data_IF_684112532234
#
_entry.id   IF_684112532234
#
_cell.length_a   1.000
_cell.length_b   1.000
_cell.length_c   1.000
_cell.angle_alpha   90.00
_cell.angle_beta   90.00
_cell.angle_gamma   90.00
#
_symmetry.space_group_name_H-M   'P 1'
#
loop_
_entity.id
_entity.type
_entity.pdbx_description
1 polymer ?
#
# COMPACT_ATOMS: atom_id res chain seq x y z
N UNK A 1 -18.26 7.00 -9.78
CA UNK A 1 -18.02 7.09 -8.46
C UNK A 1 -17.77 5.88 -8.15
N UNK A 2 -16.59 5.55 -7.02
CA UNK A 2 -16.15 4.32 -5.91
C UNK A 2 -16.48 4.80 -4.62
N UNK A 3 -17.20 3.65 -4.19
CA UNK A 3 -17.34 3.95 -2.76
C UNK A 3 -15.81 3.54 -2.20
N UNK A 4 -15.27 3.84 -1.27
CA UNK A 4 -13.86 3.19 -0.90
C UNK A 4 -13.68 3.61 0.82
N UNK A 5 -13.72 2.78 1.47
CA UNK A 5 -13.66 2.82 3.09
C UNK A 5 -12.21 3.28 2.90
N UNK A 6 -11.76 3.31 4.83
CA UNK A 6 -10.89 3.25 5.67
C UNK A 6 -10.05 1.57 5.08
N UNK A 7 -10.90 1.13 5.23
CA UNK A 7 -10.83 -0.39 4.86
C UNK A 7 -10.19 -0.86 3.18
N UNK A 8 -10.19 -0.16 2.67
CA UNK A 8 -10.08 -0.10 1.05
C UNK A 8 -8.70 0.38 0.62
N UNK A 9 -8.38 1.48 2.09
CA UNK A 9 -6.87 1.88 1.56
C UNK A 9 -6.38 1.20 2.73
N UNK A 10 -6.32 1.12 4.02
CA UNK A 10 -5.58 0.08 4.50
C UNK A 10 -5.46 -1.20 4.95
N UNK A 11 -5.35 -1.83 3.49
CA UNK A 11 -5.10 -3.42 3.51
C UNK A 11 -4.34 -4.34 3.79
N UNK A 12 -4.12 -5.44 4.75
CA UNK A 12 -2.99 -6.04 5.38
C UNK A 12 -2.73 -7.42 4.30
N UNK A 13 -1.63 -7.17 3.90
CA UNK A 13 -1.18 -7.92 3.05
C UNK A 13 0.57 -8.33 2.50
N UNK A 14 0.93 -8.62 1.42
CA UNK A 14 2.12 -9.20 1.59
C UNK A 14 3.28 -8.16 0.58
N UNK A 15 4.40 -7.91 1.03
CA UNK A 15 5.51 -7.06 -0.08
C UNK A 15 6.07 -8.02 -1.21
N UNK A 16 6.42 -7.27 -1.85
CA UNK A 16 6.50 -5.95 -1.83
C UNK A 16 5.42 -4.97 -2.36
N UNK A 17 5.08 -5.09 -3.88
CA UNK A 17 3.99 -4.53 -4.10
C UNK A 17 2.29 -4.59 -4.28
N UNK A 18 1.76 -3.57 -3.43
CA UNK A 18 0.47 -4.20 -4.01
C UNK A 18 -0.02 -3.80 -5.39
N UNK A 19 0.54 -3.51 -6.44
CA UNK A 19 0.08 -3.14 -8.06
C UNK A 19 0.59 -4.90 -8.52
N UNK A 20 1.83 -5.10 -8.02
CA UNK A 20 2.45 -6.05 -8.64
C UNK A 20 3.02 -7.56 -8.17
N UNK A 21 2.73 -7.70 -6.51
CA UNK A 21 2.32 -8.74 -5.64
C UNK A 21 0.85 -8.58 -5.46
N UNK A 22 0.18 -7.81 -4.65
CA UNK A 22 -0.92 -8.25 -4.02
C UNK A 22 -2.24 -8.08 -5.24
N UNK A 23 -1.80 -7.42 -6.17
CA UNK A 23 -2.74 -7.66 -7.51
C UNK A 23 -2.93 -8.75 -8.04
N UNK A 24 -1.87 -9.51 -8.45
CA UNK A 24 -2.09 -10.74 -9.20
C UNK A 24 -2.31 -11.57 -8.36
N UNK A 25 -2.44 -12.00 -7.45
CA UNK A 25 -2.39 -12.42 -6.56
C UNK A 25 -3.86 -12.55 -5.90
N UNK A 26 -4.70 -11.37 -5.44
CA UNK A 26 -6.19 -11.28 -5.70
C UNK A 26 -7.08 -11.54 -7.57
N UNK A 27 -6.69 -11.54 -8.43
CA UNK A 27 -6.85 -11.78 -9.84
C UNK A 27 -6.66 -13.11 -10.15
N UNK A 28 -5.84 -13.89 -9.34
CA UNK A 28 -5.90 -15.24 -9.06
C UNK A 28 -7.29 -16.01 -8.67
N UNK A 29 -6.94 -15.45 -6.99
CA UNK A 29 -8.35 -15.54 -6.34
C UNK A 29 -9.98 -15.21 -6.97
N UNK A 30 -10.02 -14.21 -7.39
CA UNK A 30 -11.01 -14.18 -8.28
C UNK A 30 -11.46 -14.56 -9.83
N UNK A 31 -10.06 -15.03 -9.95
CA UNK A 31 -10.31 -15.89 -11.33
C UNK A 31 -10.90 -17.24 -11.10
N UNK A 32 -10.12 -18.23 -9.69
CA UNK A 32 -10.93 -19.37 -9.29
C UNK A 32 -12.04 -19.01 -8.97
N UNK A 33 -12.49 -18.41 -8.35
CA UNK A 33 -14.15 -18.02 -7.83
C UNK A 33 -14.85 -17.70 -9.39
N UNK A 34 -14.46 -17.41 -10.22
CA UNK A 34 -14.88 -16.91 -11.33
C UNK A 34 -15.27 -18.56 -12.21
N UNK A 35 -14.00 -19.56 -11.91
CA UNK A 35 -13.95 -20.96 -12.37
C UNK A 35 -14.68 -21.83 -11.55
N UNK A 36 -14.81 -21.61 -10.38
CA UNK A 36 -16.12 -22.22 -9.49
C UNK A 36 -17.57 -21.97 -9.68
N UNK A 37 -17.88 -20.84 -10.07
CA UNK A 37 -19.17 -20.56 -9.82
C UNK A 37 -19.61 -20.37 -11.65
N UNK A 38 -19.00 -20.68 -12.77
CA UNK A 38 -19.41 -21.26 -13.94
C UNK A 38 -18.99 -23.06 -14.16
N UNK A 39 -19.00 -23.61 -12.60
CA UNK A 39 -18.09 -25.33 -12.71
C UNK A 39 -17.67 -25.44 -13.63
N UNK A 40 -16.48 -24.82 -13.98
CA UNK A 40 -15.61 -25.63 -15.16
C UNK A 40 -13.98 -26.01 -14.23
N UNK A 41 -13.88 -25.33 -13.02
CA UNK A 41 -12.98 -25.62 -11.98
C UNK A 41 -12.52 -27.17 -11.88
N UNK A 42 -13.31 -28.23 -12.31
CA UNK A 42 -12.94 -30.15 -11.67
C UNK A 42 -12.10 -30.14 -13.27
N UNK A 43 -12.85 -29.55 -14.20
CA UNK A 43 -12.88 -30.13 -15.63
C UNK A 43 -11.09 -29.24 -16.05
N UNK A 44 -10.95 -28.60 -15.24
CA UNK A 44 -9.16 -28.28 -15.82
C UNK A 44 -8.17 -28.86 -15.64
N UNK A 45 -7.43 -29.11 -16.78
CA UNK A 45 -6.07 -29.75 -16.81
C UNK A 45 -5.05 -29.03 -17.10
N UNK A 46 -4.90 -27.92 -17.94
CA UNK A 46 -3.72 -27.09 -18.08
C UNK A 46 -4.16 -25.41 -17.78
N UNK A 47 -3.02 -24.77 -17.15
CA UNK A 47 -3.17 -23.30 -16.52
C UNK A 47 -2.35 -22.55 -16.94
N UNK A 48 -2.25 -21.21 -18.05
CA UNK A 48 -1.54 -20.35 -18.70
C UNK A 48 -1.65 -19.20 -17.76
N UNK A 49 -0.76 -18.00 -17.80
CA UNK A 49 -0.88 -16.96 -17.32
C UNK A 49 0.17 -15.94 -18.34
N UNK A 50 -0.24 -14.85 -18.45
CA UNK A 50 -0.04 -13.88 -19.65
C UNK A 50 0.26 -12.58 -18.74
N UNK A 51 1.53 -12.00 -18.45
CA UNK A 51 1.55 -10.98 -18.02
C UNK A 51 2.10 -9.60 -18.93
N UNK A 52 1.53 -8.59 -18.97
CA UNK A 52 1.54 -7.41 -19.81
C UNK A 52 1.95 -6.19 -19.61
N UNK A 53 2.78 -5.04 -19.95
CA UNK A 53 2.66 -4.15 -20.20
C UNK A 53 4.24 -4.02 -18.87
N UNK A 54 3.55 -2.79 -18.14
CA UNK A 54 4.67 -2.56 -16.98
C UNK A 54 4.51 -3.71 -15.61
N UNK A 55 3.50 -4.43 -15.46
CA UNK A 55 3.36 -5.64 -14.39
C UNK A 55 4.47 -6.50 -15.37
N UNK A 56 4.81 -6.39 -16.22
CA UNK A 56 5.58 -7.55 -16.97
C UNK A 56 7.11 -7.46 -17.04
N UNK A 57 7.27 -5.57 -16.93
CA UNK A 57 8.42 -4.84 -17.41
C UNK A 57 9.50 -5.14 -15.54
N UNK A 58 8.84 -4.79 -14.85
CA UNK A 58 9.57 -5.10 -12.96
C UNK A 58 8.56 -6.40 -12.58
N UNK A 59 8.06 -7.08 -12.88
CA UNK A 59 7.36 -8.14 -12.00
C UNK A 59 8.14 -9.08 -11.55
N UNK A 60 9.33 -9.29 -12.32
CA UNK A 60 10.11 -10.44 -11.57
C UNK A 60 10.93 -9.85 -10.01
N UNK A 61 11.23 -8.42 -10.22
CA UNK A 61 11.47 -7.43 -8.99
C UNK A 61 10.60 -7.52 -8.08
N UNK A 62 9.36 -7.66 -8.64
CA UNK A 62 8.39 -7.57 -7.69
C UNK A 62 7.70 -8.58 -7.25
N UNK A 63 8.66 -9.96 -7.43
CA UNK A 63 7.74 -11.26 -7.38
C UNK A 63 6.36 -11.23 -7.95
N UNK A 64 5.62 -10.85 -8.72
CA UNK A 64 4.57 -11.29 -9.56
C UNK A 64 4.29 -12.70 -9.68
N UNK A 65 5.59 -13.13 -9.81
CA UNK A 65 5.07 -14.97 -10.27
C UNK A 65 5.28 -15.16 -9.00
N UNK A 66 5.36 -15.07 -8.06
CA UNK A 66 5.31 -15.81 -6.77
C UNK A 66 4.09 -15.62 -6.89
N UNK A 67 3.27 -14.54 -6.65
CA UNK A 67 1.95 -13.81 -6.46
C UNK A 67 1.05 -15.12 -7.16
N UNK A 68 1.22 -15.05 -8.57
CA UNK A 68 0.71 -15.66 -9.34
C UNK A 68 0.57 -17.13 -8.87
N UNK A 69 1.68 -18.08 -8.40
CA UNK A 69 1.39 -19.43 -7.92
C UNK A 69 1.14 -19.51 -6.86
N UNK A 70 1.35 -18.38 -5.95
CA UNK A 70 0.34 -18.63 -4.44
C UNK A 70 -0.95 -17.97 -4.09
N UNK A 71 -1.08 -17.74 -5.34
CA UNK A 71 -2.91 -17.05 -5.55
C UNK A 71 -3.60 -18.58 -5.99
N UNK A 72 -2.95 -19.01 -7.34
CA UNK A 72 -3.45 -19.95 -8.10
C UNK A 72 -3.20 -21.44 -7.04
N UNK A 73 -2.29 -21.47 -6.08
CA UNK A 73 -1.79 -22.27 -5.09
C UNK A 73 -3.65 -21.99 -3.77
N UNK A 74 -4.57 -21.32 -4.35
CA UNK A 74 -5.50 -20.76 -2.74
C UNK A 74 -5.39 -20.03 -1.76
N UNK A 75 -3.69 -19.65 -1.71
CA UNK A 75 -3.36 -18.89 -0.57
C UNK A 75 -3.58 -18.09 -0.46
N UNK A 76 -4.45 -17.67 0.62
CA UNK A 76 -4.80 -16.16 1.39
C UNK A 76 -3.28 -15.15 1.63
N UNK A 77 -3.55 -14.00 1.01
CA UNK A 77 -2.11 -13.20 0.65
C UNK A 77 -2.27 -12.38 2.51
N UNK A 78 -3.42 -12.33 2.85
CA UNK A 78 -3.63 -11.73 4.31
C UNK A 78 -3.30 -12.74 5.55
N UNK A 79 -3.40 -13.94 5.25
CA UNK A 79 -3.30 -14.81 6.40
C UNK A 79 -2.04 -16.40 6.32
N UNK A 80 -1.68 -16.66 4.75
CA UNK A 80 -0.81 -16.93 4.90
C UNK A 80 0.57 -17.23 5.76
N UNK A 81 1.28 -17.52 6.31
CA UNK A 81 2.40 -17.72 7.16
C UNK A 81 3.44 -17.42 6.34
N UNK A 82 4.74 -16.23 6.53
CA UNK A 82 5.11 -15.80 5.71
C UNK A 82 6.71 -16.49 5.35
N UNK A 83 6.86 -17.57 6.17
CA UNK A 83 7.94 -18.68 6.14
C UNK A 83 7.36 -19.13 4.94
N UNK A 84 6.30 -19.84 4.96
CA UNK A 84 5.99 -20.72 3.71
C UNK A 84 5.76 -20.45 2.26
N UNK A 85 5.53 -18.94 1.86
CA UNK A 85 5.56 -18.24 0.76
C UNK A 85 6.71 -19.31 0.33
N UNK A 86 8.35 -18.87 0.57
CA UNK A 86 9.92 -19.70 -0.17
C UNK A 86 9.31 -21.19 -0.04
N UNK A 87 9.12 -21.87 0.97
CA UNK A 87 8.83 -23.59 0.70
C UNK A 87 7.56 -23.63 -0.07
N UNK A 88 6.76 -23.24 -0.63
CA UNK A 88 5.80 -23.31 -1.79
C UNK A 88 6.12 -22.71 -3.00
N UNK A 89 6.70 -21.91 -3.14
CA UNK A 89 6.78 -21.48 -4.32
C UNK A 89 8.65 -22.64 -5.07
N UNK A 90 9.36 -22.40 -3.95
CA UNK A 90 10.15 -23.78 -4.06
C UNK A 90 9.46 -25.05 -4.86
N UNK A 91 8.59 -25.81 -3.73
CA UNK A 91 8.05 -27.19 -4.78
C UNK A 91 7.25 -26.98 -5.64
N UNK A 92 6.92 -25.96 -6.44
CA UNK A 92 6.45 -25.81 -7.43
C UNK A 92 7.65 -25.44 -8.87
N UNK A 93 8.28 -25.17 -8.26
CA UNK A 93 9.45 -24.69 -9.16
C UNK A 93 10.29 -26.28 -10.01
N UNK A 94 10.38 -26.90 -7.95
CA UNK A 94 11.31 -28.50 -8.44
C UNK A 94 10.79 -29.34 -9.06
N UNK A 95 9.32 -29.61 -8.47
CA UNK A 95 8.06 -30.43 -8.90
C UNK A 95 7.38 -30.45 -9.90
N UNK A 96 7.63 -29.18 -10.93
CA UNK A 96 6.71 -28.81 -12.02
C UNK A 96 4.94 -29.33 -12.33
N UNK A 97 4.39 -28.89 -10.90
CA UNK A 97 3.31 -29.27 -10.35
C UNK A 97 2.66 -27.99 -9.58
N UNK A 98 1.56 -27.73 -9.61
CA UNK A 98 0.64 -26.82 -8.76
C UNK A 98 -0.20 -27.47 -8.26
N UNK A 99 -0.60 -27.09 -6.66
CA UNK A 99 -1.80 -27.84 -5.97
C UNK A 99 -3.01 -26.54 -6.21
N UNK A 100 -3.50 -26.31 -7.42
CA UNK A 100 -4.50 -25.68 -7.76
C UNK A 100 -5.42 -25.26 -7.09
N UNK A 101 -5.89 -24.77 -6.61
CA UNK A 101 -7.15 -24.13 -5.56
C UNK A 101 -6.72 -25.05 -3.79
N UNK A 102 -5.53 -25.80 -4.24
CA UNK A 102 -5.56 -26.80 -2.97
C UNK A 102 -6.46 -27.86 -3.28
N UNK A 103 -6.78 -28.31 -4.50
CA UNK A 103 -8.00 -29.31 -4.56
C UNK A 103 -7.30 -29.99 -6.02
N UNK A 104 -6.86 -29.64 -7.02
CA UNK A 104 -6.12 -30.02 -8.39
C UNK A 104 -4.86 -30.27 -8.08
N UNK A 105 -4.34 -31.05 -8.50
CA UNK A 105 -2.69 -31.35 -9.12
C UNK A 105 -2.63 -31.58 -10.30
N UNK A 106 -1.63 -30.29 -11.06
CA UNK A 106 -1.67 -29.90 -12.15
C UNK A 106 -0.40 -30.27 -12.47
N UNK A 107 0.17 -30.22 -14.05
CA UNK A 107 1.21 -30.07 -14.49
C UNK A 107 1.49 -28.37 -14.48
N UNK A 108 2.52 -27.55 -13.88
CA UNK A 108 3.03 -26.29 -14.24
C UNK A 108 4.32 -25.71 -13.78
N UNK A 109 4.89 -25.50 -15.46
CA UNK A 109 6.06 -25.59 -15.37
C UNK A 109 6.14 -23.80 -15.11
N UNK A 110 6.46 -22.94 -14.41
CA UNK A 110 6.40 -21.54 -14.14
C UNK A 110 7.09 -21.18 -14.88
N UNK A 111 8.09 -21.27 -15.82
CA UNK A 111 9.26 -20.77 -17.15
C UNK A 111 8.25 -21.02 -18.24
N UNK A 112 7.43 -21.55 -18.01
CA UNK A 112 6.34 -21.95 -19.70
C UNK A 112 4.96 -21.74 -19.62
N UNK A 113 4.72 -21.60 -18.34
CA UNK A 113 3.09 -20.86 -17.88
C UNK A 113 2.97 -20.27 -17.38
N UNK A 114 3.97 -19.12 -17.16
CA UNK A 114 4.00 -17.76 -16.51
C UNK A 114 4.88 -16.58 -17.38
N UNK A 115 4.06 -16.26 -18.64
CA UNK A 115 4.29 -15.97 -19.99
C UNK A 115 4.18 -14.09 -19.58
N UNK A 116 5.74 -13.39 -19.65
CA UNK A 116 6.24 -11.76 -18.93
C UNK A 116 6.23 -11.42 -20.76
N UNK A 117 5.10 -10.91 -21.05
CA UNK A 117 5.45 -9.87 -22.84
C UNK A 117 5.30 -8.08 -22.18
N UNK A 118 6.16 -7.73 -22.78
CA UNK A 118 6.55 -5.96 -23.23
C UNK A 118 5.44 -5.69 -23.40
N UNK A 119 4.15 -6.60 -24.59
CA UNK A 119 3.01 -5.70 -24.94
C UNK A 119 1.75 -4.96 -23.90
N UNK A 120 1.98 -3.52 -24.12
CA UNK A 120 0.69 -2.87 -23.29
C UNK A 120 -0.98 -3.51 -23.67
N UNK A 121 -1.33 -3.33 -22.88
CA UNK A 121 -2.92 -4.08 -23.30
C UNK A 121 -4.00 -2.36 -22.67
N UNK A 122 -4.67 -2.05 -23.93
CA UNK A 122 -5.32 -0.34 -23.97
C UNK A 122 -5.86 -0.03 -22.99
N UNK A 123 -6.56 -1.13 -21.77
CA UNK A 123 -7.29 -0.28 -20.33
C UNK A 123 -5.98 0.04 -19.56
N UNK A 124 -5.47 -0.51 -18.93
CA UNK A 124 -4.57 -0.13 -17.98
C UNK A 124 -3.21 -1.15 -18.45
N UNK A 125 -2.10 -0.11 -17.62
CA UNK A 125 -0.80 -0.88 -17.76
C UNK A 125 -0.19 -1.97 -17.49
N UNK A 126 -1.04 -2.17 -15.96
CA UNK A 126 -0.96 -3.58 -15.34
C UNK A 126 -1.61 -4.08 -15.90
N UNK A 127 -1.35 -4.92 -17.17
CA UNK A 127 -2.40 -6.56 -17.32
C UNK A 127 -2.15 -7.82 -16.98
N UNK A 128 -2.86 -8.63 -17.08
CA UNK A 128 -2.68 -10.11 -16.90
C UNK A 128 -4.00 -10.80 -17.40
N UNK A 129 -3.66 -12.01 -17.97
CA UNK A 129 -4.69 -12.81 -18.76
C UNK A 129 -4.57 -14.54 -18.11
N UNK A 130 -5.42 -14.66 -17.31
CA UNK A 130 -5.63 -16.30 -16.81
C UNK A 130 -6.31 -17.03 -18.36
N UNK A 131 -5.99 -17.98 -18.51
CA UNK A 131 -6.08 -18.90 -19.30
C UNK A 131 -6.32 -20.71 -18.79
N UNK A 132 -7.29 -21.22 -19.23
CA UNK A 132 -7.86 -22.42 -18.68
C UNK A 132 -8.20 -23.71 -20.12
N UNK A 133 -7.25 -24.41 -19.67
CA UNK A 133 -7.95 -25.56 -20.53
C UNK A 133 -8.69 -26.89 -20.28
N UNK A 134 -9.47 -26.72 -20.45
CA UNK A 134 -10.47 -28.25 -20.15
C UNK A 134 -10.22 -29.20 -20.76
N UNK A 135 -10.32 -30.57 -20.03
CA UNK A 135 -10.67 -31.73 -20.25
C UNK A 135 -11.17 -32.10 -22.01
N UNK A 136 -12.30 -31.15 -21.84
CA UNK A 136 -13.31 -30.73 -22.79
C UNK A 136 -12.68 -30.14 -24.01
N UNK A 137 -11.36 -29.86 -24.20
CA UNK A 137 -10.45 -29.27 -25.29
C UNK A 137 -10.91 -27.48 -25.25
N UNK A 138 -12.11 -27.15 -24.59
CA UNK A 138 -12.25 -25.48 -24.18
C UNK A 138 -11.32 -24.89 -23.84
N UNK A 139 -11.15 -23.63 -24.15
CA UNK A 139 -10.50 -22.75 -23.67
C UNK A 139 -10.76 -21.50 -22.81
N UNK A 140 -10.95 -21.42 -21.46
CA UNK A 140 -11.51 -19.68 -21.11
C UNK A 140 -10.50 -18.77 -20.90
N UNK A 141 -10.71 -17.90 -21.11
CA UNK A 141 -9.52 -16.69 -21.15
C UNK A 141 -10.25 -15.92 -19.83
N UNK A 142 -9.69 -15.00 -18.95
CA UNK A 142 -10.42 -13.61 -18.41
C UNK A 142 -9.21 -12.96 -18.15
N UNK A 143 -9.02 -11.91 -18.76
CA UNK A 143 -8.02 -10.45 -18.80
C UNK A 143 -8.49 -9.63 -17.28
N UNK A 144 -7.90 -9.07 -16.30
CA UNK A 144 -7.63 -8.71 -15.05
C UNK A 144 -6.40 -7.19 -15.28
N UNK A 145 -6.80 -6.59 -14.55
CA UNK A 145 -5.90 -5.00 -14.62
C UNK A 145 -5.59 -4.35 -13.07
N UNK A 146 -4.77 -4.45 -12.15
CA UNK A 146 -3.89 -4.11 -11.18
C UNK A 146 -3.80 -2.77 -10.99
N UNK A 147 -4.91 -2.07 -10.30
CA UNK A 147 -4.89 -0.72 -10.68
C UNK A 147 -4.52 0.06 -9.18
N UNK A 148 -3.72 -0.50 -8.79
CA UNK A 148 -2.81 0.03 -7.69
C UNK A 148 -3.44 -0.18 -6.29
N UNK A 149 -3.29 0.20 -5.08
CA UNK A 149 -3.61 0.20 -3.59
C UNK A 149 -3.91 -1.75 -3.91
N UNK A 150 -3.57 -2.88 -4.74
CA UNK A 150 -4.27 -3.74 -4.29
C UNK A 150 -5.74 -4.31 -5.46
N UNK A 151 -6.31 -3.07 -5.68
CA UNK A 151 -7.22 -3.13 -6.50
C UNK A 151 -7.07 -3.84 -7.64
N UNK A 152 -8.01 -4.93 -7.81
CA UNK A 152 -8.50 -5.81 -9.19
C UNK A 152 -9.95 -5.31 -10.03
N UNK A 153 -9.72 -5.28 -11.37
CA UNK A 153 -10.99 -4.72 -12.21
C UNK A 153 -10.56 -5.95 -12.90
N UNK A 154 -11.73 -6.39 -14.25
CA UNK A 154 -12.02 -6.89 -15.20
C UNK A 154 -12.53 -5.66 -16.09
N UNK A 155 -12.60 -5.53 -17.22
CA UNK A 155 -12.92 -5.01 -18.02
C UNK A 155 -14.41 -4.82 -18.50
N UNK A 156 -15.35 -4.87 -17.51
CA UNK A 156 -16.59 -5.04 -17.54
C UNK A 156 -17.36 -4.04 -16.86
N UNK A 157 -18.19 -3.22 -17.73
CA UNK A 157 -19.19 -2.29 -17.10
C UNK A 157 -20.33 -2.59 -15.91
N UNK A 158 -20.65 -3.58 -16.00
CA UNK A 158 -21.47 -3.93 -14.72
C UNK A 158 -20.81 -3.34 -13.32
N UNK A 159 -19.70 -3.45 -12.85
CA UNK A 159 -19.42 -3.20 -11.39
C UNK A 159 -19.77 -1.74 -11.04
N UNK A 160 -19.23 -0.74 -11.98
CA UNK A 160 -19.74 0.78 -11.98
C UNK A 160 -20.83 0.95 -11.54
N UNK A 161 -22.19 0.25 -12.29
CA UNK A 161 -23.38 0.08 -11.36
C UNK A 161 -23.42 0.15 -9.68
N UNK A 162 -23.15 -1.19 -9.35
CA UNK A 162 -22.85 -2.00 -8.09
C UNK A 162 -22.26 -0.41 -6.96
N UNK A 163 -20.77 -0.28 -7.63
CA UNK A 163 -20.15 0.86 -6.61
C UNK A 163 -20.74 1.87 -6.37
N UNK A 164 -21.56 2.75 -7.61
CA UNK A 164 -22.45 3.76 -7.19
C UNK A 164 -23.85 4.26 -6.20
N UNK A 165 -24.04 2.49 -6.25
CA UNK A 165 -25.52 2.65 -5.50
C UNK A 165 -25.29 2.19 -3.88
N UNK A 166 -23.71 2.13 -3.60
CA UNK A 166 -22.76 1.78 -2.61
C UNK A 166 -22.96 3.11 -2.13
N UNK A 167 -21.87 3.80 -3.22
CA UNK A 167 -21.49 5.34 -2.71
C UNK A 167 -22.67 6.01 -2.40
N UNK A 168 -23.74 6.07 -2.74
CA UNK A 168 -25.29 6.74 -2.47
C UNK A 168 -25.82 6.56 -1.04
N UNK A 169 -25.04 5.69 -0.96
CA UNK A 169 -25.56 5.12 0.89
C UNK A 169 -25.17 5.39 1.97
N UNK A 170 -23.64 5.86 1.63
CA UNK A 170 -22.98 6.88 2.67
C UNK A 170 -23.38 8.01 2.97
N UNK A 171 -23.46 8.19 4.67
CA UNK A 171 -24.36 9.58 5.22
C UNK A 171 -23.94 10.54 4.86
N UNK A 172 -22.60 10.28 4.24
CA UNK A 172 -21.51 11.75 3.97
C UNK A 172 -20.65 11.42 3.15
N UNK A 173 -21.37 11.14 1.61
CA UNK A 173 -20.63 10.73 0.73
C UNK A 173 -19.62 11.82 -0.06
N UNK A 174 -18.58 12.01 0.68
CA UNK A 174 -17.33 12.83 0.33
C UNK A 174 -16.90 12.29 -1.04
N UNK A 175 -16.41 13.16 -1.80
CA UNK A 175 -15.65 13.14 -2.85
C UNK A 175 -14.52 14.02 -2.96
N UNK A 176 -14.26 14.64 -2.57
CA UNK A 176 -13.59 15.87 -2.36
C UNK A 176 -12.97 17.03 -1.16
N UNK A 177 -11.85 17.26 -0.78
CA UNK A 177 -11.80 18.39 -0.04
C UNK A 177 -12.51 19.23 0.63
N UNK A 178 -13.41 19.82 -0.73
CA UNK A 178 -14.51 21.16 -0.68
C UNK A 178 -15.80 20.42 0.16
N UNK A 179 -16.12 19.11 -0.15
CA UNK A 179 -17.33 18.46 0.41
C UNK A 179 -16.83 18.15 1.77
N UNK A 180 -15.92 17.61 2.12
CA UNK A 180 -15.42 16.92 3.42
C UNK A 180 -15.56 18.12 4.68
N UNK A 181 -15.06 19.18 4.20
CA UNK A 181 -15.26 20.55 5.27
C UNK A 181 -16.90 20.66 4.98
N UNK A 182 -17.05 21.12 4.22
CA UNK A 182 -19.26 21.45 4.09
C UNK A 182 -19.81 19.89 4.96
N UNK A 183 -19.18 19.15 5.33
CA UNK A 183 -20.15 17.78 5.89
C UNK A 183 -19.69 18.18 7.48
N UNK A 184 -18.20 18.67 8.00
CA UNK A 184 -17.66 18.47 8.84
C UNK A 184 -18.11 20.09 9.55
N UNK A 185 -18.49 21.21 9.07
CA UNK A 185 -18.96 22.22 9.27
C UNK A 185 -20.31 21.91 9.38
N UNK A 186 -21.37 21.32 8.62
CA UNK A 186 -22.37 21.54 9.14
C UNK A 186 -23.11 20.48 10.11
N UNK A 187 -22.20 19.51 10.57
CA UNK A 187 -22.64 18.63 11.44
C UNK A 187 -22.13 18.89 13.03
N UNK A 188 -21.35 19.93 12.91
CA UNK A 188 -19.89 20.44 13.56
C UNK A 188 -19.03 19.33 14.48
N UNK A 189 -18.39 18.59 13.36
CA UNK A 189 -17.66 16.99 13.81
C UNK A 189 -16.29 17.41 12.95
N UNK A 190 -15.35 16.49 13.84
CA UNK A 190 -13.97 16.34 13.43
C UNK A 190 -14.42 15.95 12.00
N UNK A 191 -12.70 15.48 11.51
CA UNK A 191 -13.11 14.30 9.94
C UNK A 191 -13.10 13.38 10.93
N UNK A 192 -12.29 12.46 11.81
CA UNK A 192 -12.61 11.26 11.63
C UNK A 192 -14.36 10.93 12.60
N UNK A 193 -14.58 11.72 12.98
CA UNK A 193 -15.96 11.76 13.22
C UNK A 193 -17.49 11.43 12.17
N UNK A 194 -17.10 12.50 10.91
CA UNK A 194 -17.58 12.34 9.44
C UNK A 194 -17.26 10.87 8.97
N UNK A 195 -15.80 10.08 8.99
CA UNK A 195 -15.12 9.43 8.64
C UNK A 195 -16.21 8.24 9.37
N UNK A 196 -15.83 7.40 10.54
CA UNK A 196 -16.64 6.41 11.66
C UNK A 196 -18.52 6.62 11.14
N UNK A 197 -18.62 7.85 11.25
CA UNK A 197 -20.44 7.59 10.51
C UNK A 197 -20.48 7.13 8.73
N UNK A 198 -19.76 7.12 8.24
CA UNK A 198 -19.63 6.47 6.99
C UNK A 198 -19.03 5.12 7.19
N UNK A 199 -18.28 4.75 7.97
CA UNK A 199 -17.78 3.55 7.98
C UNK A 199 -18.90 2.26 8.91
N UNK A 200 -19.76 3.66 9.86
CA UNK A 200 -20.97 3.00 10.31
C UNK A 200 -22.35 2.24 9.53
N UNK A 201 -22.09 2.97 8.65
CA UNK A 201 -23.12 2.34 7.24
C UNK A 201 -22.80 1.22 6.35
N UNK A 202 -21.86 0.84 6.97
CA UNK A 202 -21.20 -0.58 6.47
C UNK A 202 -20.72 -1.83 7.22
N UNK A 203 -20.72 -1.28 8.81
CA UNK A 203 -20.05 -2.35 9.56
C UNK A 203 -20.68 -1.73 10.66
N UNK A 204 -20.68 -2.69 11.88
CA UNK A 204 -20.67 -2.24 13.26
C UNK A 204 -19.24 -1.65 13.92
N UNK A 205 -19.78 -1.35 15.35
CA UNK A 205 -18.73 -0.20 16.20
C UNK A 205 -17.57 -0.86 16.34
N UNK A 206 -17.66 -2.47 16.78
CA UNK A 206 -17.09 -3.82 17.64
C UNK A 206 -16.19 -4.27 15.63
N UNK A 207 -17.12 -4.63 14.92
CA UNK A 207 -16.39 -4.80 13.87
C UNK A 207 -15.30 -3.84 13.02
N UNK A 208 -15.58 -2.29 13.14
CA UNK A 208 -14.46 -1.50 13.05
C UNK A 208 -13.34 -1.84 13.84
N UNK A 209 -13.41 -0.94 15.23
CA UNK A 209 -12.57 -1.28 15.74
C UNK A 209 -11.90 -2.33 15.77
N UNK A 210 -12.27 -4.02 15.54
CA UNK A 210 -11.48 -4.67 15.67
C UNK A 210 -10.83 -5.04 14.61
N UNK A 211 -11.21 -4.43 13.06
CA UNK A 211 -10.50 -4.75 11.95
C UNK A 211 -9.02 -3.37 12.11
N UNK A 212 -9.71 -2.15 12.91
CA UNK A 212 -8.30 -1.18 13.55
C UNK A 212 -7.42 -1.32 13.72
N UNK A 213 -7.79 -2.65 14.74
CA UNK A 213 -6.90 -3.12 15.59
C UNK A 213 -5.93 -3.84 15.04
N UNK A 214 -6.50 -4.97 13.94
CA UNK A 214 -5.64 -6.18 13.15
C UNK A 214 -4.33 -5.12 12.41
N UNK A 215 -5.07 -3.75 11.96
CA UNK A 215 -4.25 -3.01 11.08
C UNK A 215 -3.17 -2.47 11.63
N UNK A 216 -3.56 -1.75 12.81
CA UNK A 216 -2.38 -1.18 13.88
C UNK A 216 -1.52 -2.63 14.74
N UNK A 217 -1.63 -3.24 14.99
CA UNK A 217 -1.06 -4.64 15.21
C UNK A 217 -0.23 -4.82 14.13
N UNK A 218 -0.69 -5.41 13.06
CA UNK A 218 0.28 -5.45 11.62
C UNK A 218 1.15 -4.61 11.61
N UNK A 219 0.75 -3.55 11.67
CA UNK A 219 1.76 -2.10 11.36
C UNK A 219 3.04 -2.33 12.53
N UNK A 220 2.58 -2.40 13.74
CA UNK A 220 3.37 -2.65 14.78
C UNK A 220 4.22 -3.86 15.06
N UNK A 221 4.19 -4.72 14.49
CA UNK A 221 4.50 -6.39 14.19
C UNK A 221 5.08 -6.29 13.22
N UNK A 222 5.06 -5.27 12.12
CA UNK A 222 5.98 -5.05 10.96
C UNK A 222 7.14 -4.05 11.40
N UNK A 223 6.87 -2.97 12.30
CA UNK A 223 8.43 -2.16 12.29
C UNK A 223 8.77 -2.67 13.41
N UNK A 224 8.60 -3.84 14.49
CA UNK A 224 8.85 -4.39 15.36
C UNK A 224 9.90 -5.30 14.62
N UNK A 225 9.42 -6.32 13.86
CA UNK A 225 10.49 -7.39 12.34
C UNK A 225 11.56 -6.73 11.94
N UNK A 226 11.22 -5.45 11.28
CA UNK A 226 11.93 -4.93 10.66
C UNK A 226 13.20 -4.29 11.60
N UNK A 227 12.88 -3.21 12.44
CA UNK A 227 14.03 -3.35 13.70
C UNK A 227 14.69 -4.34 14.63
N UNK A 228 14.79 -5.46 14.45
CA UNK A 228 14.97 -6.60 15.11
C UNK A 228 15.26 -8.02 13.51
N UNK A 229 15.86 -7.38 12.69
CA UNK A 229 15.73 -8.00 11.67
C UNK A 229 17.18 -8.00 10.83
N UNK A 230 18.29 -8.20 10.85
CA UNK A 230 19.67 -8.31 10.20
C UNK A 230 19.86 -8.67 8.96
N UNK A 231 21.07 -8.13 8.17
CA UNK A 231 21.74 -8.73 7.47
C UNK A 231 21.29 -8.08 6.01
N UNK A 232 21.00 -8.70 4.73
CA UNK A 232 21.16 -7.56 3.91
C UNK A 232 19.49 -8.04 2.89
N UNK A 233 19.27 -7.47 2.02
CA UNK A 233 17.53 -7.01 1.38
C UNK A 233 18.10 -8.16 -0.28
N UNK A 234 17.04 -9.20 -0.48
CA UNK A 234 16.95 -9.68 -1.46
C UNK A 234 17.29 -9.13 -2.69
N UNK A 235 17.24 -9.75 -3.88
CA UNK A 235 17.00 -9.14 -5.06
C UNK A 235 18.55 -8.74 -5.77
N UNK A 236 19.28 -8.91 -5.29
CA UNK A 236 20.47 -8.94 -5.70
C UNK A 236 21.35 -7.43 -5.81
N UNK A 237 20.81 -6.31 -5.02
CA UNK A 237 21.26 -5.24 -5.12
C UNK A 237 21.95 -5.21 -3.48
N UNK A 238 22.57 -6.18 -2.67
CA UNK A 238 23.32 -6.27 -1.63
C UNK A 238 22.85 -5.07 -0.91
N UNK A 239 21.90 -4.55 -0.79
CA UNK A 239 21.10 -3.47 0.47
C UNK A 239 21.08 -4.05 1.40
N UNK A 240 22.08 -3.23 2.84
CA UNK A 240 22.01 -4.01 3.88
C UNK A 240 20.71 -3.18 4.70
N UNK A 241 20.21 -4.43 5.51
CA UNK A 241 19.28 -3.37 6.64
C UNK A 241 19.65 -2.38 7.03
N UNK A 242 19.39 -1.17 7.31
CA UNK A 242 19.76 -0.52 8.22
C UNK A 242 18.76 0.28 9.75
N UNK A 243 17.75 -0.51 9.15
CA UNK A 243 16.59 -0.03 10.61
C UNK A 243 17.56 -0.75 11.67
N UNK A 244 18.05 -2.14 12.22
CA UNK A 244 18.31 -3.46 12.72
C UNK A 244 19.62 -2.10 13.35
N UNK A 245 20.34 -1.61 12.73
CA UNK A 245 21.22 -1.01 13.06
C UNK A 245 21.51 0.66 13.89
N UNK A 246 20.36 1.33 13.34
CA UNK A 246 19.47 2.01 14.26
C UNK A 246 18.98 1.79 14.94
N UNK A 247 17.92 0.77 15.47
CA UNK A 247 17.35 0.49 16.21
C UNK A 247 18.20 0.24 17.61
N UNK A 248 19.60 -0.47 17.20
CA UNK A 248 20.58 -1.11 18.24
C UNK A 248 21.16 0.06 19.18
N UNK A 249 21.08 1.79 18.35
CA UNK A 249 21.60 2.45 18.76
C UNK A 249 21.00 3.73 19.38
N UNK A 250 19.34 3.65 19.44
CA UNK A 250 18.35 4.45 19.64
C UNK A 250 17.80 3.66 21.66
N UNK A 251 17.47 2.44 21.08
CA UNK A 251 16.94 1.60 22.37
C UNK A 251 17.65 1.88 23.31
N UNK A 252 16.87 1.85 24.73
CA UNK A 252 17.71 1.87 26.04
C UNK A 252 17.75 0.06 26.44
N UNK A 253 18.01 0.01 27.62
CA UNK A 253 18.38 -1.08 28.30
C UNK A 253 17.21 -1.52 29.01
N UNK A 254 15.70 -1.18 28.83
CA UNK A 254 14.67 -1.98 29.38
C UNK A 254 14.21 -3.07 28.32
N UNK A 255 13.88 -4.23 28.63
CA UNK A 255 14.00 -5.32 28.40
C UNK A 255 12.29 -5.63 27.72
N UNK A 256 12.14 -6.34 26.66
CA UNK A 256 11.17 -6.31 25.82
C UNK A 256 11.47 -7.82 25.11
N UNK A 257 10.00 -8.51 25.37
CA UNK A 257 9.60 -9.40 24.47
C UNK A 257 8.61 -9.60 23.40
N UNK A 258 8.21 -8.61 23.30
CA UNK A 258 6.37 -8.51 22.52
C UNK A 258 6.65 -7.13 21.46
N UNK A 259 5.51 -6.35 20.34
CA UNK A 259 5.96 -5.78 19.96
C UNK A 259 5.12 -4.20 20.15
N UNK A 260 4.50 -4.61 21.81
CA UNK A 260 3.43 -3.79 22.64
C UNK A 260 4.54 -3.31 24.04
N UNK A 261 4.98 -4.33 24.18
CA UNK A 261 6.57 -4.26 25.64
C UNK A 261 7.29 -3.15 25.09
N UNK A 262 7.95 -3.81 23.29
CA UNK A 262 8.99 -2.81 22.66
C UNK A 262 8.34 -1.37 22.82
N UNK A 263 7.04 -0.89 22.14
CA UNK A 263 6.53 0.62 21.87
C UNK A 263 6.60 1.02 23.24
N UNK A 264 6.11 0.20 24.22
CA UNK A 264 6.00 0.95 25.73
C UNK A 264 7.89 1.09 26.12
N UNK A 265 8.62 0.33 26.13
CA UNK A 265 9.51 0.86 26.10
C UNK A 265 10.25 1.36 25.77
N UNK A 266 9.92 1.89 25.03
CA UNK A 266 9.94 3.32 24.07
C UNK A 266 9.72 4.63 24.54
N UNK A 267 8.55 4.23 25.15
CA UNK A 267 8.02 5.52 25.70
C UNK A 267 8.54 6.19 26.92
N UNK A 268 9.64 5.33 27.53
CA UNK A 268 10.39 5.52 28.56
C UNK A 268 11.89 6.34 28.06
N UNK A 269 12.04 6.26 27.28
CA UNK A 269 13.29 6.80 26.62
C UNK A 269 13.62 8.38 26.66
N UNK A 270 14.44 9.28 27.37
CA UNK A 270 14.73 10.25 26.72
C UNK A 270 14.78 11.15 25.31
N UNK A 271 14.09 11.59 24.32
CA UNK A 271 14.09 11.52 23.40
C UNK A 271 14.68 13.08 22.72
N UNK A 272 16.02 13.37 22.66
CA UNK A 272 16.26 14.68 21.38
C UNK A 272 15.94 15.07 20.30
N UNK A 273 15.36 16.17 19.55
CA UNK A 273 15.16 16.39 18.86
C UNK A 273 15.94 15.57 17.18
N UNK A 274 17.35 15.22 17.24
CA UNK A 274 18.10 14.41 16.43
C UNK A 274 17.48 13.15 16.77
N UNK A 275 17.39 12.60 18.05
CA UNK A 275 16.57 11.31 18.12
C UNK A 275 15.18 11.05 17.55
N UNK A 276 14.60 12.52 17.31
CA UNK A 276 13.07 12.18 16.86
C UNK A 276 13.24 12.04 15.52
N UNK A 277 14.06 12.48 14.44
CA UNK A 277 14.54 12.20 12.89
C UNK A 277 14.91 10.97 13.26
N UNK A 278 15.71 10.26 13.91
CA UNK A 278 16.27 8.64 13.38
C UNK A 278 15.34 8.25 13.79
N UNK A 279 14.43 8.09 15.00
CA UNK A 279 13.36 6.72 15.32
C UNK A 279 12.31 7.36 14.45
N UNK A 280 11.73 8.15 13.67
CA UNK A 280 11.19 8.39 12.68
C UNK A 280 11.45 7.44 11.36
N UNK A 281 12.73 7.63 10.76
CA UNK A 281 13.36 7.24 9.98
C UNK A 281 13.58 5.70 10.37
N UNK A 282 13.85 4.99 11.13
CA UNK A 282 14.02 4.18 11.70
C UNK A 282 13.01 3.40 11.61
N UNK A 283 11.54 3.71 12.06
CA UNK A 283 10.40 2.73 12.01
C UNK A 283 9.76 2.79 10.53
N UNK A 284 10.19 3.98 9.80
CA UNK A 284 10.14 3.72 8.13
C UNK A 284 10.73 2.72 7.40
N UNK A 285 11.76 3.10 7.88
CA UNK A 285 12.81 1.72 7.38
C UNK A 285 13.12 0.46 7.56
N UNK A 286 12.36 0.31 8.42
CA UNK A 286 11.86 -1.01 9.14
C UNK A 286 10.79 -1.93 8.83
N UNK A 287 9.43 -0.93 8.59
CA UNK A 287 8.48 -1.35 7.11
C UNK A 287 9.19 -1.88 6.30
N UNK A 288 9.57 -0.56 5.47
CA UNK A 288 9.71 -0.97 4.32
C UNK A 288 11.06 -2.04 3.67
N UNK A 289 11.92 -2.35 4.62
CA UNK A 289 12.73 -3.34 4.46
C UNK A 289 12.25 -4.61 5.13
N UNK A 290 11.05 -5.01 5.76
CA UNK A 290 10.10 -5.86 5.55
C UNK A 290 9.47 -6.24 4.19
N UNK A 291 8.80 -4.88 3.96
CA UNK A 291 8.41 -4.79 2.40
C UNK A 291 9.00 -5.44 1.72
N UNK A 292 9.97 -5.22 1.61
CA UNK A 292 11.42 -5.50 0.48
C UNK A 292 11.40 -6.95 0.42
N UNK A 293 11.48 -7.33 1.46
CA UNK A 293 11.89 -9.18 1.71
C UNK A 293 10.45 -10.09 1.75
N UNK A 294 9.27 -9.52 1.07
CA UNK A 294 7.80 -10.74 1.49
C UNK A 294 7.48 -10.82 2.68
N UNK A 295 8.07 -9.65 3.21
CA UNK A 295 7.09 -9.64 4.40
C UNK A 295 5.24 -9.29 4.98
N UNK A 296 4.97 -9.53 5.64
CA UNK A 296 3.55 -8.77 5.66
C UNK A 296 3.71 -7.17 6.24
N UNK A 297 2.87 -6.77 5.64
CA UNK A 297 2.72 -5.32 5.90
C UNK A 297 1.46 -4.54 5.13
N UNK A 298 0.78 -3.35 6.05
CA UNK A 298 -0.02 -2.77 5.55
C UNK A 298 0.11 -1.69 4.56
N UNK A 299 -0.98 -1.66 2.89
CA UNK A 299 -0.86 -1.14 2.32
C UNK A 299 -1.48 0.46 3.25
N UNK A 300 -0.70 1.82 2.57
CA UNK A 300 -0.62 2.93 2.87
C UNK A 300 -0.08 3.98 1.99
N UNK A 301 -0.75 3.68 0.86
CA UNK A 301 -1.97 3.82 0.16
C UNK A 301 -1.20 2.11 -0.44
N UNK A 302 -0.09 2.02 -1.07
CA UNK A 302 0.71 0.98 -1.42
C UNK A 302 1.69 0.36 -0.35
N UNK A 303 2.32 -0.54 -0.95
CA UNK A 303 3.35 -1.28 -0.16
C UNK A 303 4.15 -0.73 -0.23
N UNK A 304 4.51 0.45 -1.24
CA UNK A 304 5.94 0.95 -1.68
C UNK A 304 6.01 1.93 -0.55
N UNK A 305 4.88 2.79 -0.48
CA UNK A 305 4.59 3.39 0.80
C UNK A 305 4.40 3.45 2.22
N UNK A 306 4.60 1.97 2.35
CA UNK A 306 3.42 1.40 3.78
C UNK A 306 4.33 2.06 5.18
N UNK A 307 5.80 2.56 5.02
CA UNK A 307 6.47 2.75 6.14
C UNK A 307 5.94 4.20 6.96
N UNK A 308 5.57 5.26 5.67
CA UNK A 308 5.42 6.77 6.15
C UNK A 308 4.23 6.48 7.33
N UNK A 309 2.89 6.01 7.45
CA UNK A 309 1.53 5.59 8.37
C UNK A 309 2.11 5.20 9.65
N UNK A 310 2.46 4.14 9.96
CA UNK A 310 3.04 3.67 10.88
C UNK A 310 4.41 4.60 11.81
N UNK A 311 4.87 4.85 10.92
CA UNK A 311 6.00 6.14 11.58
C UNK A 311 5.57 6.95 11.98
N UNK A 312 4.99 7.90 11.67
CA UNK A 312 4.27 8.91 12.41
C UNK A 312 3.19 9.37 13.45
N UNK A 313 2.31 7.92 13.22
CA UNK A 313 1.92 7.74 14.27
C UNK A 313 2.20 6.90 15.45
N UNK A 314 3.63 5.96 14.93
CA UNK A 314 4.65 5.86 16.21
C UNK A 314 4.97 6.92 16.58
N UNK A 315 5.63 7.78 15.87
CA UNK A 315 6.44 9.27 16.31
C UNK A 315 5.19 9.84 17.50
N UNK A 316 3.74 10.24 17.24
CA UNK A 316 2.83 10.70 18.11
C UNK A 316 2.68 10.12 19.39
N UNK A 317 2.30 8.94 18.86
CA UNK A 317 2.60 7.16 20.39
C UNK A 317 3.56 7.32 21.46
N UNK A 318 4.68 7.56 20.59
CA UNK A 318 5.47 7.55 21.37
C UNK A 318 6.96 8.70 21.80
N UNK A 319 6.72 10.05 21.07
CA UNK A 319 7.74 10.84 21.72
C UNK A 319 6.20 12.10 21.87
N UNK A 320 5.04 12.06 21.40
CA UNK A 320 4.16 13.43 21.12
C UNK A 320 3.46 13.01 22.53
N UNK A 321 3.09 11.88 22.41
CA UNK A 321 1.73 11.75 23.53
C UNK A 321 2.07 10.53 24.18
N UNK A 322 2.60 10.13 25.23
CA UNK A 322 2.88 9.06 25.92
C UNK A 322 1.44 8.58 26.47
N UNK A 323 0.37 8.75 26.57
CA UNK A 323 -1.03 8.49 27.12
C UNK A 323 -1.84 8.34 26.28
N UNK A 324 -1.41 8.32 24.53
CA UNK A 324 -2.54 7.91 23.47
C UNK A 324 -2.33 6.64 23.44
N UNK A 325 -3.93 6.14 23.29
CA UNK A 325 -4.22 5.00 23.05
C UNK A 325 -5.01 4.77 21.98
N UNK A 326 -5.75 3.78 21.44
CA UNK A 326 -6.77 2.94 20.92
C UNK A 326 -7.54 4.03 20.14
N UNK A 327 -8.07 4.99 20.63
CA UNK A 327 -9.11 5.90 20.20
C UNK A 327 -8.46 6.98 19.49
N UNK A 328 -7.15 7.51 19.57
CA UNK A 328 -6.13 7.96 18.87
C UNK A 328 -5.69 7.38 17.71
N UNK A 329 -5.23 6.56 17.74
CA UNK A 329 -4.87 5.11 16.92
C UNK A 329 -6.00 5.07 15.77
N UNK A 330 -7.35 4.91 16.56
CA UNK A 330 -8.71 5.08 15.29
C UNK A 330 -8.89 6.18 15.05
N UNK A 331 -8.72 7.23 15.56
CA UNK A 331 -8.56 8.75 14.43
C UNK A 331 -7.87 8.89 13.34
N UNK A 332 -6.73 8.80 13.98
CA UNK A 332 -5.31 8.57 13.30
C UNK A 332 -5.70 7.99 11.87
N UNK A 333 -6.31 6.53 11.73
CA UNK A 333 -6.37 5.47 10.66
C UNK A 333 -7.45 5.91 9.72
N UNK A 334 -9.18 6.47 10.27
CA UNK A 334 -9.70 6.71 9.66
C UNK A 334 -9.82 8.08 8.62
N UNK A 335 -8.68 9.04 9.75
CA UNK A 335 -8.56 10.55 8.77
C UNK A 335 -7.59 10.09 7.31
N UNK A 336 -6.15 9.18 7.92
CA UNK A 336 -5.50 8.63 6.68
C UNK A 336 -6.17 8.07 5.81
N UNK A 337 -7.51 7.29 5.76
CA UNK A 337 -8.08 6.57 5.33
C UNK A 337 -8.85 7.62 4.19
N UNK A 338 -10.02 8.88 4.57
CA UNK A 338 -10.50 9.71 3.62
C UNK A 338 -9.53 10.75 3.18
N UNK A 339 -8.42 10.64 3.51
CA UNK A 339 -7.75 11.85 2.91
C UNK A 339 -7.25 10.44 1.45
N UNK A 340 -6.59 9.47 1.75
CA UNK A 340 -6.10 8.52 0.50
C UNK A 340 -7.03 8.88 -0.13
N UNK A 341 -8.32 8.38 -0.03
CA UNK A 341 -9.86 8.29 -0.32
C UNK A 341 -9.68 9.38 -1.33
N UNK A 342 -9.51 10.68 -1.46
CA UNK A 342 -9.53 11.87 -1.90
C UNK A 342 -8.64 11.73 -3.25
N UNK A 343 -7.43 11.65 -2.85
CA UNK A 343 -6.43 11.35 -4.15
C UNK A 343 -7.23 10.30 -4.82
N UNK A 344 -7.29 8.96 -4.23
CA UNK A 344 -7.74 8.22 -5.07
C UNK A 344 -9.07 8.34 -6.34
N UNK A 345 -9.56 9.15 -5.86
CA UNK A 345 -11.15 9.69 -6.50
C UNK A 345 -10.90 10.55 -7.33
N UNK A 346 -10.15 11.25 -6.84
CA UNK A 346 -9.66 12.71 -7.79
C UNK A 346 -8.77 12.80 -9.14
N UNK A 347 -7.52 11.31 -8.78
CA UNK A 347 -6.76 11.03 -9.37
C UNK A 347 -6.03 10.42 -9.57
N UNK A 348 -5.36 9.44 -8.88
CA UNK A 348 -4.57 7.56 -9.05
C UNK A 348 -3.95 7.12 -7.57
N UNK A 349 -4.03 6.25 -7.49
CA UNK A 349 -2.62 6.14 -6.46
C UNK A 349 -1.59 4.80 -6.73
N UNK A 350 -1.79 4.50 -7.98
CA UNK A 350 -0.81 3.87 -8.93
C UNK A 350 0.26 4.17 -9.75
N UNK A 351 1.32 4.04 -8.86
CA UNK A 351 2.86 4.91 -9.61
C UNK A 351 3.05 4.42 -10.96
N UNK A 352 2.26 3.32 -11.59
CA UNK A 352 2.04 2.95 -13.12
C UNK A 352 1.45 4.37 -13.82
N UNK A 353 0.53 5.13 -13.19
CA UNK A 353 -0.29 6.32 -13.84
C UNK A 353 0.46 7.11 -13.49
N UNK A 354 0.71 7.67 -11.88
CA UNK A 354 0.78 8.89 -11.32
C UNK A 354 2.62 8.95 -10.83
N UNK A 355 3.44 8.11 -10.75
CA UNK A 355 4.64 7.75 -10.41
C UNK A 355 4.61 8.27 -9.03
N UNK A 356 5.69 8.32 -8.02
CA UNK A 356 6.05 8.06 -6.88
C UNK A 356 5.19 9.16 -6.13
N UNK A 357 5.02 10.35 -6.72
CA UNK A 357 4.10 11.11 -6.10
C UNK A 357 2.36 10.34 -5.56
N UNK A 358 1.99 9.75 -6.80
CA UNK A 358 1.08 8.99 -6.31
C UNK A 358 0.68 7.58 -5.47
N UNK A 359 1.93 7.50 -4.76
CA UNK A 359 2.05 6.70 -3.61
C UNK A 359 2.48 7.15 -2.25
N UNK A 360 4.19 7.55 -2.25
CA UNK A 360 4.56 8.53 -1.16
C UNK A 360 3.70 9.59 -0.94
N UNK A 361 4.06 10.96 -1.78
CA UNK A 361 3.38 11.90 -1.82
C UNK A 361 1.61 11.61 -1.12
N UNK A 362 0.73 10.64 -1.62
CA UNK A 362 -0.37 10.53 -1.21
C UNK A 362 -0.01 10.13 0.08
N UNK A 363 0.82 9.00 0.84
CA UNK A 363 0.57 8.50 1.89
C UNK A 363 1.32 9.81 2.94
N UNK A 364 2.41 10.70 2.50
CA UNK A 364 2.23 11.32 3.25
C UNK A 364 1.66 12.79 3.54
N UNK A 365 0.87 12.84 2.47
CA UNK A 365 -0.47 13.68 2.81
C UNK A 365 -1.65 12.96 3.71
N UNK A 366 -2.07 11.94 3.88
CA UNK A 366 -2.79 10.98 4.69
C UNK A 366 -2.40 11.13 6.46
N UNK A 367 -0.59 10.97 5.93
CA UNK A 367 0.10 11.06 7.64
C UNK A 367 -0.43 12.17 8.30
N UNK A 368 0.16 13.43 7.24
CA UNK A 368 -0.33 14.70 7.70
C UNK A 368 -1.30 15.11 8.38
N UNK A 369 -2.47 15.12 7.39
CA UNK A 369 -3.65 15.58 7.92
C UNK A 369 -4.08 14.79 9.14
N UNK A 370 -4.01 13.37 9.57
CA UNK A 370 -4.30 12.49 10.44
C UNK A 370 -3.55 13.28 11.82
N UNK A 371 -2.07 13.27 11.44
CA UNK A 371 -1.65 13.77 12.56
C UNK A 371 -2.13 15.01 13.52
N UNK A 372 -2.23 16.11 12.33
CA UNK A 372 -2.60 17.56 12.90
C UNK A 372 -4.33 17.39 13.45
N UNK A 373 -4.89 16.08 13.31
CA UNK A 373 -6.30 15.98 13.90
C UNK A 373 -5.93 15.49 15.15
N UNK A 374 -5.13 14.53 15.69
CA UNK A 374 -4.66 14.22 16.94
C UNK A 374 -3.94 14.91 17.62
N UNK A 375 -3.31 15.82 17.08
CA UNK A 375 -2.48 17.37 17.89
C UNK A 375 -3.48 18.66 18.29
N UNK A 376 -4.90 18.80 17.35
CA UNK A 376 -5.92 19.71 17.69
C UNK A 376 -6.02 20.48 16.60
N UNK A 377 -5.75 19.84 15.60
CA UNK A 377 -5.92 20.94 14.95
C UNK A 377 -7.69 20.43 14.11
N UNK A 378 -7.91 22.28 13.40
CA UNK A 378 -8.92 22.45 12.58
C UNK A 378 -9.66 21.28 11.22
N UNK A 379 -10.72 20.93 11.02
CA UNK A 379 -11.02 20.16 9.75
C UNK A 379 -9.85 20.69 8.41
N UNK A 380 -9.84 22.20 8.75
CA UNK A 380 -9.61 23.22 7.84
C UNK A 380 -8.15 23.12 7.36
N UNK A 381 -7.38 23.07 8.62
CA UNK A 381 -5.89 22.78 8.97
C UNK A 381 -5.57 21.52 8.87
N UNK A 382 -6.59 20.13 9.06
CA UNK A 382 -6.12 18.75 8.42
C UNK A 382 -6.06 18.59 6.87
N UNK A 383 -7.01 19.41 6.12
CA UNK A 383 -6.65 19.35 4.51
C UNK A 383 -5.65 20.08 4.23
N UNK A 384 -5.24 21.40 4.82
CA UNK A 384 -4.22 22.08 4.72
C UNK A 384 -2.69 21.42 5.14
N UNK A 385 -2.52 20.24 5.82
CA UNK A 385 -1.27 19.82 6.40
C UNK A 385 -1.35 18.26 5.31
N UNK A 386 -2.43 18.30 4.78
CA UNK A 386 -2.45 16.90 3.78
C UNK A 386 -2.19 17.73 2.42
N UNK A 387 -2.30 18.69 2.15
CA UNK A 387 -1.58 19.89 0.82
C UNK A 387 -0.49 19.59 0.65
N UNK A 388 0.43 20.92 2.11
CA UNK A 388 1.32 21.03 2.24
C UNK A 388 2.58 20.02 1.90
N UNK A 389 1.85 18.56 2.83
CA UNK A 389 2.59 17.35 2.22
C UNK A 389 2.65 17.04 1.07
N UNK A 390 1.22 16.97 0.28
CA UNK A 390 1.68 16.63 -1.43
C UNK A 390 2.26 17.61 -2.17
N UNK A 391 1.94 19.04 -1.92
CA UNK A 391 3.06 19.86 -2.70
C UNK A 391 4.62 19.23 -2.88
N UNK A 392 5.19 18.89 -1.45
CA UNK A 392 6.30 18.88 -1.41
C UNK A 392 6.53 17.30 -2.09
N UNK A 393 5.75 16.69 -3.25
CA UNK A 393 6.09 15.30 -3.42
C UNK A 393 5.48 15.35 -5.31
N UNK A 394 4.74 16.48 -5.75
CA UNK A 394 4.13 16.72 -6.59
C UNK A 394 5.39 17.00 -8.17
N UNK A 395 5.29 15.48 -8.84
CA UNK A 395 6.57 15.14 -9.73
C UNK A 395 7.65 14.21 -9.59
N UNK A 396 7.38 13.50 -8.37
CA UNK A 396 8.10 12.41 -7.87
C UNK A 396 7.89 11.08 -9.05
N UNK A 397 8.77 11.07 -9.91
CA UNK A 397 9.11 9.64 -10.74
C UNK A 397 8.53 8.68 -9.44
N UNK A 398 8.41 7.36 -10.57
CA UNK A 398 8.61 5.99 -9.99
C UNK A 398 9.56 5.33 -10.61
N UNK A 399 11.11 5.23 -10.61
CA UNK A 399 12.09 4.42 -11.29
C UNK A 399 13.10 3.76 -10.29
N UNK A 400 12.11 2.73 -9.88
CA UNK A 400 13.01 1.93 -9.20
C UNK A 400 14.32 1.39 -9.63
N UNK A 401 15.35 1.03 -8.89
CA UNK A 401 16.65 0.60 -9.99
C UNK A 401 16.37 -1.25 -9.42
N UNK A 402 16.37 -1.71 -10.81
CA UNK A 402 16.19 -2.89 -10.96
C UNK A 402 14.73 -3.81 -10.82
N UNK A 403 13.85 -2.33 -10.62
CA UNK A 403 12.29 -2.84 -10.35
C UNK A 403 12.20 -3.47 -8.81
N UNK A 404 13.43 -3.17 -7.95
CA UNK A 404 13.01 -3.52 -6.54
C UNK A 404 12.66 -2.19 -5.82
N UNK A 405 11.32 -2.43 -5.02
CA UNK A 405 10.78 -1.71 -4.10
C UNK A 405 12.04 -1.44 -2.69
N UNK A 406 13.69 -1.13 -2.85
CA UNK A 406 14.17 -0.71 -2.81
C UNK A 406 14.60 0.58 -2.36
N UNK A 407 15.77 0.59 -3.75
CA UNK A 407 16.00 2.01 -4.21
C UNK A 407 15.76 3.00 -5.11
N UNK A 408 15.02 4.21 -4.78
CA UNK A 408 14.94 4.80 -3.67
C UNK A 408 13.59 4.87 -2.66
N UNK A 409 13.11 3.72 -3.04
CA UNK A 409 12.08 3.23 -2.10
C UNK A 409 11.92 3.38 -0.59
N UNK A 410 12.52 2.97 -0.07
CA UNK A 410 13.34 2.78 1.60
C UNK A 410 13.10 4.31 1.84
N UNK A 411 14.16 5.45 1.21
CA UNK A 411 14.42 6.23 1.70
C UNK A 411 13.49 7.49 1.88
N UNK A 412 12.51 7.24 0.51
CA UNK A 412 11.35 8.02 0.43
C UNK A 412 10.16 8.03 1.51
N UNK A 413 10.33 6.56 1.81
CA UNK A 413 9.43 6.68 3.35
C UNK A 413 10.10 7.37 4.26
N UNK A 414 10.94 7.37 4.66
CA UNK A 414 11.52 7.93 5.88
C UNK A 414 11.62 9.45 5.49
N UNK A 415 11.74 9.74 4.35
CA UNK A 415 11.38 11.02 3.85
C UNK A 415 10.16 11.61 4.05
N UNK A 416 9.07 10.59 3.68
CA UNK A 416 7.70 11.25 3.84
C UNK A 416 7.28 11.23 4.74
N UNK A 417 8.22 10.45 5.49
CA UNK A 417 7.31 10.47 7.17
C UNK A 417 7.57 11.91 8.00
N UNK A 418 9.05 12.24 7.71
CA UNK A 418 9.77 13.50 8.12
C UNK A 418 8.45 14.96 7.48
N UNK A 419 8.63 14.61 6.20
CA UNK A 419 7.71 15.61 6.01
C UNK A 419 6.15 15.66 6.11
N UNK A 420 5.66 14.47 6.35
CA UNK A 420 4.23 14.60 6.89
C UNK A 420 4.22 15.31 8.56
N UNK A 421 4.93 15.03 9.31
CA UNK A 421 5.12 15.67 10.58
C UNK A 421 5.23 17.31 10.15
N UNK A 422 6.52 17.58 9.83
CA UNK A 422 7.05 19.37 9.79
C UNK A 422 5.47 19.62 8.85
N UNK A 423 4.45 18.73 8.09
CA UNK A 423 3.18 19.83 7.49
C UNK A 423 2.53 19.96 8.35
N UNK A 424 2.07 19.03 9.66
CA UNK A 424 1.24 18.70 10.56
C UNK A 424 1.75 19.99 11.03
N UNK A 425 3.03 20.61 11.71
CA UNK A 425 3.50 21.66 12.17
C UNK A 425 2.89 23.25 11.72
N UNK A 426 3.28 22.76 10.22
CA UNK A 426 2.85 24.31 9.69
C UNK A 426 1.59 24.81 9.41
N UNK A 427 0.93 23.44 9.15
CA UNK A 427 -0.63 23.77 9.18
C UNK A 427 -1.05 24.12 10.64
N UNK A 428 -0.99 23.71 11.99
CA UNK A 428 -1.38 24.09 13.51
C UNK A 428 -0.76 25.58 13.59
N UNK A 429 0.37 25.72 12.66
CA UNK A 429 1.10 27.29 13.29
C UNK A 429 0.29 28.34 12.39
N UNK A 430 -0.65 27.96 11.26
CA UNK A 430 -1.17 28.80 10.01
C UNK A 430 -2.51 29.22 10.47
N UNK A 431 -2.90 29.85 9.70
CA UNK A 431 -5.02 30.43 9.56
C UNK A 431 -5.02 29.78 8.06
N UNK A 432 -6.38 28.30 8.32
CA UNK A 432 -6.55 28.37 6.82
C UNK A 432 -6.88 29.06 5.36
N UNK A 433 -7.73 29.94 6.28
CA UNK A 433 -8.04 31.31 5.23
C UNK A 433 -6.77 32.06 4.47
N UNK A 434 -5.98 31.67 5.16
CA UNK A 434 -4.57 32.66 4.63
C UNK A 434 -3.95 31.44 3.18
N UNK A 435 -4.56 30.32 2.71
CA UNK A 435 -3.99 28.81 2.24
C UNK A 435 -4.56 29.97 1.21
N UNK A 436 -3.36 30.06 -0.24
CA UNK A 436 -3.63 30.29 -1.50
C UNK A 436 -4.22 28.84 -2.42
N UNK A 437 -3.53 27.49 -2.13
CA UNK A 437 -4.00 26.38 -3.21
C UNK A 437 -4.46 25.59 -1.33
N UNK A 438 -5.74 25.45 -2.43
CA UNK A 438 -6.64 24.11 -1.45
C UNK A 438 -6.13 22.99 -2.12
N UNK A 439 -6.20 22.10 -1.13
CA UNK A 439 -6.42 20.66 -1.11
C UNK A 439 -6.35 19.91 -2.91
N UNK A 440 -8.04 20.38 -3.02
CA UNK A 440 -8.46 19.95 -4.12
C UNK A 440 -7.74 20.37 -5.46
N UNK A 441 -7.40 21.13 -5.89
CA UNK A 441 -6.12 21.83 -6.67
C UNK A 441 -5.49 21.14 -6.68
N UNK A 442 -4.62 21.03 -5.44
CA UNK A 442 -3.17 19.91 -5.75
C UNK A 442 -3.41 18.76 -6.24
N UNK A 443 -4.63 18.16 -5.62
CA UNK A 443 -5.28 16.65 -6.14
C UNK A 443 -5.29 16.85 -7.75
N UNK A 444 -5.70 17.94 -8.39
CA UNK A 444 -6.03 17.95 -10.17
C UNK A 444 -4.18 18.15 -10.22
N UNK A 445 -3.61 19.27 -9.70
CA UNK A 445 -2.76 19.06 -10.18
C UNK A 445 -1.45 18.41 -10.30
N UNK A 446 -1.63 17.16 -9.28
CA UNK A 446 -1.19 15.59 -9.14
C UNK A 446 -1.37 15.15 -10.14
N UNK A 447 -2.34 15.15 -10.78
CA UNK A 447 -3.01 14.30 -12.31
C UNK A 447 -2.33 14.72 -13.39
N UNK A 448 -2.71 15.92 -13.42
CA UNK A 448 -1.96 16.57 -14.75
C UNK A 448 -0.62 16.45 -14.85
N UNK A 449 0.18 16.25 -13.97
CA UNK A 449 1.60 16.08 -14.05
C UNK A 449 1.81 14.60 -13.96
N UNK A 450 0.96 13.88 -13.30
CA UNK A 450 1.16 12.44 -13.52
C UNK A 450 0.44 12.25 -15.18
N UNK A 451 -0.41 12.98 -16.16
CA UNK A 451 -0.57 12.68 -17.62
C UNK A 451 0.17 13.34 -18.37
N UNK A 452 0.96 14.13 -18.02
CA UNK A 452 2.86 14.99 -18.74
C UNK A 452 3.74 14.13 -18.19
N UNK A 453 3.40 13.12 -17.35
CA UNK A 453 5.17 12.56 -17.01
C UNK A 453 4.99 11.28 -18.00
N UNK A 454 6.73 11.33 -18.45
CA UNK A 454 6.81 10.29 -19.61
C UNK A 454 6.69 8.74 -19.30
N UNK A 455 6.14 7.97 -20.01
CA UNK A 455 5.61 7.03 -19.27
C UNK A 455 7.41 6.00 -18.80
N UNK A 456 8.26 6.22 -19.48
CA UNK A 456 9.69 5.89 -18.78
C UNK A 456 10.36 6.04 -17.72
N UNK A 457 9.58 7.05 -16.79
CA UNK A 457 10.11 7.74 -15.53
C UNK A 457 8.32 7.12 -14.15
N UNK A 458 7.67 6.56 -15.07
CA UNK A 458 6.64 5.73 -14.31
C UNK A 458 7.15 4.46 -13.93
N UNK A 459 5.75 3.87 -13.70
CA UNK A 459 6.65 2.55 -13.09
C UNK A 459 6.91 1.20 -14.16
N UNK A 460 8.31 1.53 -14.72
CA UNK A 460 8.55 0.56 -15.78
C UNK A 460 9.97 0.85 -15.70
N UNK A 461 10.49 1.05 -14.89
CA UNK A 461 12.24 1.24 -14.66
C UNK A 461 13.09 1.43 -15.86
N UNK A 462 12.40 2.22 -16.55
CA UNK A 462 13.21 2.48 -18.21
C UNK A 462 13.90 3.73 -18.20
N UNK A 463 13.57 4.33 -17.36
CA UNK A 463 14.75 6.22 -16.98
C UNK A 463 15.30 6.02 -15.65
N UNK A 464 15.43 7.13 -15.44
CA UNK A 464 15.67 7.96 -14.24
C UNK A 464 17.26 6.83 -13.38
N UNK A 465 16.94 6.90 -12.26
CA UNK A 465 17.81 6.02 -11.46
C UNK A 465 18.17 4.46 -12.05
N UNK A 466 17.26 3.93 -12.53
CA UNK A 466 17.34 2.59 -13.00
C UNK A 466 17.65 2.19 -14.19
N UNK A 467 18.16 3.08 -15.00
CA UNK A 467 18.96 3.19 -16.12
C UNK A 467 20.77 4.00 -15.78
N UNK A 468 20.63 4.83 -14.64
CA UNK A 468 21.69 5.49 -14.18
C UNK A 468 22.87 4.86 -13.85
N UNK A 469 22.14 3.57 -12.71
CA UNK A 469 22.64 2.43 -11.65
C UNK A 469 22.62 1.37 -12.22
N UNK A 470 23.63 0.66 -12.73
CA UNK A 470 23.81 -0.72 -12.69
C UNK A 470 23.59 -1.43 -11.44
N UNK A 471 22.90 -2.95 -11.84
CA UNK A 471 22.80 -4.04 -10.59
C UNK A 471 24.27 -4.67 -10.58
N UNK A 472 25.45 -4.42 -11.56
CA UNK A 472 26.89 -4.54 -11.44
C UNK A 472 27.81 -3.75 -10.65
N UNK A 473 26.80 -2.43 -10.35
CA UNK A 473 27.53 -1.24 -9.30
C UNK A 473 26.94 -1.49 -7.86
N UNK A 474 26.43 -2.73 -8.04
CA UNK A 474 25.37 -2.86 -6.72
C UNK A 474 26.19 -3.91 -6.18
#
# INVERSE_FOLDING_TARGET
MESISTFDMLKIGVGPSSSHTLGPWRAAEKWIKELHANENFIDVVEINVSIYGSLSLTGKGHATDYAVMLGLSGQDPEYIPIEHISSIVKRIKEEQKIEFDGKLTLSFNPDKNIIFKKEFLPFHANGMTFEALLNTGKKIKNTYYSIGGGFVVKEERKRAKKNLEIFKAFPFPVTNGVELLAFCAKEQKTVSEIVLENERSLRTDAEIDHELHRIWDTMLECMYTGCHTEGSLPGGLNVRRRAFDMHLKLKDSEPYTTPQEWLSAIRKTEVKFRQILQWVSCFALAVNEVNASLGRVVTAPTNGSAGVIPAVLMYYLVIEDHTAGFEDIKKFLLVSGEIGSIFKKGATISAAMGGCQAEIGVSSAMAAGALTELLGGTPEQVLMAAEIAMEHHLGLTCDPIGGLVQIPCIERNSMGAIKAINAAELALGSDPKDAKVPLDKVVQTMWETAKDMNSKYKETSEGGLAVGVFLSDC
#
